data_IF_551357849393
#
_entry.id   IF_551357849393
#
_cell.length_a   1.000
_cell.length_b   1.000
_cell.length_c   1.000
_cell.angle_alpha   90.00
_cell.angle_beta   90.00
_cell.angle_gamma   90.00
#
_symmetry.space_group_name_H-M   'P 1'
#
loop_
_entity.id
_entity.type
_entity.pdbx_description
1 polymer ?
2 non-polymer ?
3 non-polymer ?
4 water ?
#
# COMPACT_ATOMS: atom_id res chain seq x y z
N UNK A 1 4.22 -12.49 -6.37
CA UNK A 1 4.25 -11.00 -6.29
C UNK A 1 4.62 -10.64 -4.87
N UNK A 2 5.59 -9.79 -4.75
CA UNK A 2 6.08 -9.27 -3.48
C UNK A 2 5.61 -7.83 -3.33
N UNK A 3 4.98 -7.51 -2.18
CA UNK A 3 4.44 -6.17 -1.98
C UNK A 3 4.94 -5.62 -0.64
N UNK A 4 5.22 -4.34 -0.61
CA UNK A 4 5.46 -3.70 0.68
C UNK A 4 4.18 -3.76 1.52
N UNK A 5 4.42 -3.79 2.86
CA UNK A 5 3.30 -3.88 3.77
C UNK A 5 3.54 -3.07 5.04
N UNK A 6 4.63 -2.33 5.15
CA UNK A 6 4.84 -1.48 6.33
C UNK A 6 3.91 -0.29 6.27
N UNK A 7 3.67 0.30 7.47
CA UNK A 7 2.81 1.46 7.60
C UNK A 7 3.62 2.75 7.56
N UNK A 8 3.00 3.77 7.00
CA UNK A 8 3.56 5.13 7.05
C UNK A 8 5.04 5.16 6.81
N UNK A 9 5.83 5.75 7.72
CA UNK A 9 7.24 5.94 7.55
C UNK A 9 8.08 4.87 8.24
N UNK A 10 7.51 3.75 8.58
CA UNK A 10 8.24 2.66 9.19
C UNK A 10 9.31 2.15 8.25
N UNK A 11 10.29 1.51 8.85
CA UNK A 11 11.27 0.78 8.05
C UNK A 11 10.55 -0.12 7.05
N UNK A 12 10.93 -0.10 5.80
CA UNK A 12 10.21 -0.94 4.83
C UNK A 12 10.24 -2.42 5.17
N UNK A 13 9.12 -3.09 4.92
CA UNK A 13 9.02 -4.52 4.96
C UNK A 13 8.23 -4.96 3.72
N UNK A 14 8.33 -6.23 3.38
CA UNK A 14 7.48 -6.79 2.34
C UNK A 14 6.88 -8.13 2.79
N UNK A 15 5.83 -8.49 2.07
CA UNK A 15 5.23 -9.80 2.18
C UNK A 15 5.16 -10.38 0.77
N UNK A 16 5.03 -11.71 0.72
CA UNK A 16 4.84 -12.41 -0.55
C UNK A 16 3.37 -12.71 -0.66
N UNK A 17 2.71 -12.12 -1.66
CA UNK A 17 1.30 -12.31 -1.83
C UNK A 17 1.00 -13.78 -2.15
N UNK A 18 -0.23 -14.15 -1.90
CA UNK A 18 -0.66 -15.54 -2.04
C UNK A 18 -1.82 -15.62 -2.99
N UNK A 19 -1.62 -15.06 -4.18
CA UNK A 19 -2.70 -15.08 -5.17
C UNK A 19 -2.82 -13.75 -5.87
N UNK A 20 -2.62 -12.62 -5.18
CA UNK A 20 -2.87 -11.30 -5.72
C UNK A 20 -1.88 -10.99 -6.84
N UNK A 21 -2.41 -10.14 -7.76
CA UNK A 21 -1.61 -9.65 -8.90
C UNK A 21 -1.50 -8.13 -8.91
N UNK A 22 -1.86 -7.47 -7.82
CA UNK A 22 -1.56 -6.07 -7.54
C UNK A 22 -0.95 -5.96 -6.15
N UNK A 23 -0.17 -4.88 -6.01
CA UNK A 23 0.13 -4.30 -4.70
C UNK A 23 -0.64 -2.98 -4.57
N UNK A 24 -0.83 -2.51 -3.33
CA UNK A 24 -1.47 -1.23 -3.16
C UNK A 24 -0.70 -0.40 -2.14
N UNK A 25 -0.87 0.90 -2.31
CA UNK A 25 -0.45 1.92 -1.30
C UNK A 25 -1.61 2.89 -1.24
N UNK A 26 -2.11 3.14 -0.04
CA UNK A 26 -3.23 4.04 0.21
C UNK A 26 -2.79 5.08 1.22
N UNK A 27 -3.17 6.35 0.99
CA UNK A 27 -2.72 7.38 1.95
C UNK A 27 -3.68 8.54 1.99
N UNK A 28 -3.69 9.21 3.15
CA UNK A 28 -4.48 10.42 3.41
C UNK A 28 -3.85 11.05 4.64
N UNK A 29 -4.31 12.25 5.02
CA UNK A 29 -3.75 12.94 6.16
C UNK A 29 -4.74 13.15 7.28
N UNK A 30 -4.23 13.15 8.50
CA UNK A 30 -4.95 13.59 9.69
C UNK A 30 -4.20 14.70 10.37
N UNK A 31 -4.54 14.98 11.62
CA UNK A 31 -3.92 16.15 12.26
C UNK A 31 -2.41 16.02 12.41
N UNK A 32 -1.84 14.84 12.33
CA UNK A 32 -0.41 14.63 12.47
C UNK A 32 0.30 14.55 11.12
N UNK A 33 -0.40 14.40 10.04
CA UNK A 33 0.27 14.32 8.74
C UNK A 33 -0.21 13.06 8.02
N UNK A 34 0.64 12.60 7.10
CA UNK A 34 0.24 11.55 6.18
C UNK A 34 0.30 10.19 6.83
N UNK A 35 -0.76 9.40 6.62
CA UNK A 35 -0.91 8.01 7.01
C UNK A 35 -0.85 7.17 5.74
N UNK A 36 -0.08 6.09 5.76
CA UNK A 36 0.05 5.21 4.60
C UNK A 36 -0.20 3.76 5.01
N UNK A 37 -1.00 3.06 4.22
CA UNK A 37 -1.24 1.65 4.37
C UNK A 37 -0.77 0.95 3.07
N UNK A 38 -0.17 -0.22 3.19
CA UNK A 38 0.43 -0.90 2.04
C UNK A 38 0.11 -2.39 2.15
N UNK A 39 -0.14 -3.05 1.00
CA UNK A 39 -0.28 -4.50 1.03
C UNK A 39 -0.51 -5.06 -0.34
N UNK A 40 -1.05 -6.29 -0.35
CA UNK A 40 -1.42 -7.01 -1.56
C UNK A 40 -2.85 -6.73 -1.98
N UNK A 41 -3.08 -6.70 -3.27
CA UNK A 41 -4.42 -6.49 -3.86
C UNK A 41 -4.60 -5.04 -4.29
N UNK A 42 -5.83 -4.73 -4.65
CA UNK A 42 -6.20 -3.38 -5.05
C UNK A 42 -7.61 -3.14 -4.52
N UNK A 43 -7.70 -2.63 -3.30
CA UNK A 43 -8.99 -2.48 -2.64
C UNK A 43 -9.77 -1.25 -3.11
N UNK A 44 -11.06 -1.30 -2.91
CA UNK A 44 -11.88 -0.11 -2.97
C UNK A 44 -11.46 0.80 -1.83
N UNK A 45 -11.44 2.12 -1.98
CA UNK A 45 -11.15 3.05 -0.91
C UNK A 45 -12.29 4.04 -0.76
N UNK A 46 -12.38 4.58 0.44
CA UNK A 46 -13.27 5.71 0.75
C UNK A 46 -12.91 6.90 -0.16
N UNK A 47 -13.86 7.63 -0.71
CA UNK A 47 -13.54 8.80 -1.51
C UNK A 47 -12.61 9.76 -0.76
N UNK A 48 -11.65 10.31 -1.50
CA UNK A 48 -10.71 11.23 -0.96
C UNK A 48 -9.45 10.61 -0.43
N UNK A 49 -9.37 9.28 -0.44
CA UNK A 49 -8.13 8.57 -0.18
C UNK A 49 -7.34 8.53 -1.47
N UNK A 50 -6.00 8.69 -1.34
CA UNK A 50 -5.11 8.48 -2.47
C UNK A 50 -4.75 7.01 -2.55
N UNK A 51 -4.70 6.48 -3.78
CA UNK A 51 -4.47 5.05 -3.98
C UNK A 51 -3.55 4.87 -5.16
N UNK A 52 -2.58 3.96 -5.01
CA UNK A 52 -1.79 3.41 -6.12
C UNK A 52 -2.01 1.90 -6.07
N UNK A 53 -2.50 1.30 -7.14
CA UNK A 53 -2.45 -0.13 -7.32
C UNK A 53 -1.47 -0.37 -8.47
N UNK A 54 -0.45 -1.18 -8.17
CA UNK A 54 0.64 -1.41 -9.13
C UNK A 54 0.80 -2.94 -9.28
N UNK A 55 1.67 -3.38 -10.19
CA UNK A 55 1.62 -4.72 -10.70
C UNK A 55 2.96 -5.42 -10.71
N UNK A 56 3.98 -4.84 -10.11
CA UNK A 56 5.31 -5.39 -10.12
C UNK A 56 5.91 -5.47 -8.70
N UNK A 57 6.89 -6.33 -8.53
CA UNK A 57 7.41 -6.57 -7.20
C UNK A 57 7.88 -5.27 -6.55
N UNK A 58 7.43 -5.07 -5.31
CA UNK A 58 7.93 -3.96 -4.48
C UNK A 58 7.58 -2.62 -5.09
N UNK A 59 6.48 -2.57 -5.85
CA UNK A 59 6.13 -1.34 -6.56
C UNK A 59 5.42 -0.29 -5.70
N UNK A 60 5.01 -0.67 -4.50
CA UNK A 60 4.16 0.13 -3.64
C UNK A 60 4.87 0.69 -2.39
N UNK A 61 6.17 0.95 -2.49
CA UNK A 61 6.87 1.61 -1.37
C UNK A 61 6.43 3.06 -1.30
X LIG B 1 -0.80 1.44 15.24
X LIG B 1 -0.01 1.18 16.46
X LIG B 1 -2.24 1.49 15.54
X LIG B 1 -0.39 0.48 14.21
X LIG B 1 -0.53 2.81 14.72
X LIG C 1 -4.38 14.22 1.94
X LIG C 1 -2.82 14.15 2.10
X LIG C 1 -5.11 13.91 3.17
X LIG C 1 -4.83 13.64 0.60
X LIG C 1 -4.36 15.62 1.53
X LIG C 1 -2.49 12.90 2.34
X LIG C 1 -6.60 13.52 3.67
X LIG C 1 -5.71 14.62 -0.06
#
# INVERSE_FOLDING_TARGET
LECHNQQSSQTPTTKTCSGETNCYKKWWSDHRGTIIERGCGCPKVKPGVNLNCCTTDRCNN
SO4 S O1 O2 O3 O4
TRS C C1 C2 C3 N O1 O2 O3
#
